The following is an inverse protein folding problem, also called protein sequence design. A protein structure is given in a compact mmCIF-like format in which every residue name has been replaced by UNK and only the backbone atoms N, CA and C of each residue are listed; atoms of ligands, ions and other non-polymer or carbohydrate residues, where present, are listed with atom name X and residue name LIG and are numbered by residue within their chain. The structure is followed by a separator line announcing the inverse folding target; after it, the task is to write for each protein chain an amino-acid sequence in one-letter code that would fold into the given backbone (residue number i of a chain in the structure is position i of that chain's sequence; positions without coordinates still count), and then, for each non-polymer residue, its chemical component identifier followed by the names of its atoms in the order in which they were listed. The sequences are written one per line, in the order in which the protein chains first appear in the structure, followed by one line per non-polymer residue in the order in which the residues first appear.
data_IF_326254779266
#
_entry.id   IF_326254779266
#
_cell.length_a   1.000
_cell.length_b   1.000
_cell.length_c   1.000
_cell.angle_alpha   90.00
_cell.angle_beta   90.00
_cell.angle_gamma   90.00
#
_symmetry.space_group_name_H-M   'P 1'
#
loop_
_entity.id
_entity.type
_entity.pdbx_description
1 polymer ?
#
# COMPACT_ATOMS: atom_id res chain seq x y z
N UNK A 1 11.58 3.56 16.64
CA UNK A 1 10.47 4.45 16.73
C UNK A 1 10.28 4.87 15.62
N UNK A 2 11.03 6.50 15.27
CA UNK A 2 10.37 6.81 14.33
C UNK A 2 10.25 6.06 12.86
N UNK A 3 10.61 5.13 12.20
CA UNK A 3 10.51 4.29 11.12
C UNK A 3 9.16 3.41 11.18
N UNK A 4 8.63 3.55 12.40
CA UNK A 4 7.38 3.04 12.55
C UNK A 4 6.27 3.88 12.76
N UNK A 5 6.76 5.02 12.96
CA UNK A 5 5.64 6.62 12.86
C UNK A 5 5.73 6.44 11.61
N UNK A 6 6.77 6.19 10.37
CA UNK A 6 6.88 6.25 9.25
C UNK A 6 6.30 5.45 8.38
N UNK A 7 6.08 4.20 8.74
CA UNK A 7 5.43 3.31 8.33
C UNK A 7 3.83 3.25 8.14
N UNK A 8 3.62 4.01 9.25
CA UNK A 8 2.22 4.33 9.39
C UNK A 8 1.74 5.10 8.97
N UNK A 9 2.22 6.29 8.17
CA UNK A 9 1.94 7.36 8.02
C UNK A 9 1.70 7.04 6.09
N UNK A 10 3.24 6.18 6.08
CA UNK A 10 2.64 5.44 4.21
C UNK A 10 1.94 4.74 4.13
N UNK A 11 1.16 3.83 4.98
CA UNK A 11 -0.22 3.06 5.18
C UNK A 11 -1.17 4.07 4.73
N UNK A 12 -1.41 4.89 5.85
CA UNK A 12 -2.26 5.98 6.04
C UNK A 12 -2.60 6.65 4.09
N UNK A 13 -1.53 7.18 3.81
CA UNK A 13 -1.24 7.43 2.19
C UNK A 13 -1.64 6.78 1.29
N UNK A 14 -0.91 5.54 1.23
CA UNK A 14 -1.06 4.26 0.16
C UNK A 14 -2.79 4.10 0.31
N UNK A 15 -3.71 4.00 1.63
CA UNK A 15 -4.82 4.02 1.51
C UNK A 15 -5.99 4.61 1.30
N UNK A 16 -5.68 5.99 1.18
CA UNK A 16 -6.04 7.45 0.62
C UNK A 16 -5.76 6.85 -1.05
N UNK A 17 -4.79 6.95 -1.42
CA UNK A 17 -4.47 6.71 -2.76
C UNK A 17 -5.12 5.46 -3.52
N UNK A 18 -5.31 4.31 -2.75
CA UNK A 18 -6.15 3.18 -3.26
C UNK A 18 -7.47 3.67 -3.14
N UNK A 19 -8.10 3.71 -2.75
CA UNK A 19 -9.62 4.43 -2.47
C UNK A 19 -9.62 5.53 -3.14
N UNK A 20 -8.83 6.32 -3.94
CA UNK A 20 -8.91 7.39 -4.81
C UNK A 20 -8.88 6.74 -5.97
N UNK A 21 -8.06 5.59 -6.70
CA UNK A 21 -8.03 4.53 -7.47
C UNK A 21 -9.08 4.03 -7.80
N UNK A 22 -9.72 3.52 -6.26
CA UNK A 22 -11.59 2.62 -6.51
C UNK A 22 -11.92 4.01 -7.18
N UNK A 23 -12.22 5.12 -6.86
CA UNK A 23 -13.37 5.73 -7.40
C UNK A 23 -13.13 5.72 -8.72
N UNK A 24 -12.18 5.32 -9.15
CA UNK A 24 -11.70 5.71 -10.70
C UNK A 24 -12.14 4.71 -11.68
N UNK A 25 -12.29 3.43 -11.14
CA UNK A 25 -12.47 2.20 -12.05
C UNK A 25 -13.98 2.10 -12.85
N UNK A 26 -14.88 2.61 -11.98
CA UNK A 26 -16.04 3.48 -13.39
C UNK A 26 -15.43 3.65 -15.22
N UNK A 27 -15.27 4.76 -14.43
CA UNK A 27 -14.16 6.16 -15.17
C UNK A 27 -13.58 5.33 -16.42
N UNK A 28 -12.47 4.21 -15.92
CA UNK A 28 -11.31 3.61 -16.73
C UNK A 28 -12.58 2.35 -17.64
N UNK A 29 -13.32 1.69 -16.75
CA UNK A 29 -14.09 0.62 -17.65
C UNK A 29 -14.86 1.52 -18.68
N UNK A 30 -15.60 2.42 -18.52
CA UNK A 30 -15.96 3.74 -19.17
C UNK A 30 -15.46 3.87 -20.78
N UNK A 31 -14.24 4.04 -20.37
CA UNK A 31 -13.10 4.48 -21.35
C UNK A 31 -12.29 3.30 -22.54
N UNK A 32 -13.09 2.33 -22.14
CA UNK A 32 -12.76 0.80 -22.72
C UNK A 32 -14.12 1.32 -24.21
N UNK A 33 -14.73 1.61 -23.13
CA UNK A 33 -16.52 1.31 -24.19
C UNK A 33 -16.82 2.47 -24.98
N UNK A 34 -15.97 3.63 -25.04
CA UNK A 34 -16.72 4.82 -25.81
C UNK A 34 -15.34 5.63 -27.00
N UNK A 35 -14.79 4.24 -27.19
CA UNK A 35 -13.54 4.77 -28.58
C UNK A 35 -12.33 5.21 -27.51
N UNK A 36 -11.57 3.98 -27.68
CA UNK A 36 -9.68 4.17 -27.25
C UNK A 36 -9.09 5.58 -28.13
N UNK A 37 -9.05 6.45 -27.22
CA UNK A 37 -7.98 7.97 -27.33
C UNK A 37 -6.91 7.74 -26.53
N UNK A 38 -5.98 8.59 -26.83
CA UNK A 38 -4.78 9.34 -26.77
C UNK A 38 -5.20 9.34 -25.06
N UNK A 39 -5.73 10.20 -24.83
CA UNK A 39 -6.31 10.58 -23.35
C UNK A 39 -7.01 9.65 -22.60
N UNK A 40 -7.65 8.59 -23.55
CA UNK A 40 -8.23 7.08 -22.70
C UNK A 40 -6.66 6.83 -22.24
N UNK A 41 -5.87 6.22 -22.92
CA UNK A 41 -4.77 5.71 -22.77
C UNK A 41 -3.67 6.69 -21.47
N UNK A 42 -3.64 7.72 -21.49
CA UNK A 42 -3.31 8.59 -20.64
C UNK A 42 -3.28 8.83 -19.17
N UNK A 43 -4.87 8.56 -18.95
CA UNK A 43 -5.66 8.31 -17.95
C UNK A 43 -5.51 6.98 -17.49
N UNK A 44 -5.83 5.54 -18.12
CA UNK A 44 -5.13 4.39 -17.88
C UNK A 44 -3.99 4.14 -16.75
N UNK A 45 -3.18 4.84 -17.97
CA UNK A 45 -1.41 4.68 -17.35
C UNK A 45 -1.37 5.34 -16.36
N UNK A 46 -1.70 6.55 -16.26
CA UNK A 46 -1.65 7.67 -14.99
C UNK A 46 -2.06 6.57 -13.83
N UNK A 47 -3.43 5.98 -13.98
CA UNK A 47 -4.14 5.46 -12.94
C UNK A 47 -3.40 4.39 -12.97
N UNK A 48 -2.97 3.67 -13.36
CA UNK A 48 -1.76 2.27 -12.60
C UNK A 48 -0.42 2.68 -12.19
N UNK A 49 0.13 3.75 -12.75
CA UNK A 49 0.60 4.37 -11.75
C UNK A 49 0.72 4.82 -10.56
N UNK A 50 -0.37 5.26 -10.24
CA UNK A 50 -0.38 5.60 -8.96
C UNK A 50 -0.90 4.53 -8.00
N UNK A 51 -1.95 3.81 -8.20
CA UNK A 51 -1.84 2.53 -8.41
C UNK A 51 -0.28 1.53 -7.50
N UNK A 52 0.73 1.41 -8.60
CA UNK A 52 2.00 1.15 -8.50
C UNK A 52 2.28 1.82 -7.26
N UNK A 53 2.26 3.43 -7.16
CA UNK A 53 3.17 4.07 -6.08
C UNK A 53 2.50 3.48 -4.70
N UNK A 54 0.83 3.62 -4.74
CA UNK A 54 -0.06 3.32 -3.77
C UNK A 54 0.49 1.46 -3.11
N UNK A 55 1.00 1.10 -3.88
CA UNK A 55 1.23 -0.29 -3.43
C UNK A 55 2.38 -0.39 -2.99
N UNK A 56 3.50 0.01 -3.54
CA UNK A 56 4.83 0.43 -3.26
C UNK A 56 5.01 1.28 -1.59
N UNK A 57 4.16 1.91 -1.77
CA UNK A 57 4.03 2.71 -0.28
C UNK A 57 3.53 1.92 0.58
N UNK A 58 2.63 0.85 0.51
CA UNK A 58 1.85 0.32 1.66
C UNK A 58 2.92 -1.12 2.06
N UNK A 59 3.49 -1.45 1.28
CA UNK A 59 4.52 -2.33 1.45
C UNK A 59 5.89 -2.29 2.17
N UNK A 60 6.47 -1.05 1.66
CA UNK A 60 7.39 -0.02 2.66
C UNK A 60 6.53 -0.05 4.10
N UNK A 61 5.63 0.57 4.22
CA UNK A 61 4.82 1.07 5.12
C UNK A 61 4.65 -0.35 5.79
N UNK A 62 4.27 -1.37 5.46
CA UNK A 62 4.42 -2.71 6.22
C UNK A 62 5.71 -3.05 6.77
N UNK A 63 6.88 -3.00 5.77
CA UNK A 63 7.75 -3.82 6.20
C UNK A 63 8.11 -2.66 7.47
N UNK A 64 8.36 -1.18 7.63
CA UNK A 64 8.90 -0.42 8.64
C UNK A 64 8.06 -0.93 9.96
N UNK A 65 6.59 -1.14 10.06
CA UNK A 65 5.55 -1.02 11.06
C UNK A 65 5.83 -2.84 11.68
N UNK A 66 6.23 -3.62 10.58
CA UNK A 66 6.29 -4.94 11.21
C UNK A 66 7.29 -5.05 12.54
N UNK A 67 7.21 -5.48 13.49
CA UNK A 67 7.99 -5.38 14.88
C UNK A 67 8.98 -7.14 14.23
N UNK A 68 9.82 -7.09 14.25
CA UNK A 68 11.05 -8.36 14.26
C UNK A 68 10.59 -8.61 15.62
N UNK A 69 9.93 -10.16 15.65
CA UNK A 69 10.05 -11.20 17.07
C UNK A 69 11.55 -10.28 17.60
N UNK A 70 11.78 -10.45 18.67
CA UNK A 70 13.31 -10.15 19.40
C UNK A 70 13.15 -11.74 19.63
N UNK A 71 14.62 -12.73 18.87
CA UNK A 71 14.30 -14.03 19.16
C UNK A 71 14.68 -14.52 21.27
N UNK A 72 15.01 -13.02 21.62
CA UNK A 72 15.43 -13.16 23.24
C UNK A 72 14.26 -13.50 24.01
N UNK A 73 13.04 -12.68 23.70
CA UNK A 73 11.41 -12.57 24.22
C UNK A 73 11.24 -14.06 24.62
N UNK A 74 11.02 -15.20 23.90
CA UNK A 74 10.89 -16.54 23.71
C UNK A 74 11.74 -17.54 24.60
N UNK A 75 12.99 -16.80 24.68
CA UNK A 75 13.98 -17.82 25.15
C UNK A 75 13.25 -17.66 27.05
N UNK A 76 13.40 -16.04 27.85
CA UNK A 76 12.81 -15.74 29.15
C UNK A 76 11.25 -16.65 29.59
N UNK A 77 10.64 -17.15 28.25
CA UNK A 77 9.54 -17.63 28.49
C UNK A 77 9.67 -19.36 28.91
N UNK A 78 11.10 -19.73 28.72
CA UNK A 78 10.74 -20.97 28.34
C UNK A 78 11.44 -21.17 30.22
N UNK A 79 12.43 -20.45 30.71
CA UNK A 79 12.58 -21.16 32.30
C UNK A 79 11.66 -20.29 33.15
N UNK A 80 10.07 -19.77 33.00
CA UNK A 80 9.57 -19.24 34.31
C UNK A 80 8.58 -20.49 34.38
N UNK A 81 8.37 -21.70 33.89
CA UNK A 81 7.72 -22.77 33.86
C UNK A 81 8.44 -24.11 34.31
N UNK A 82 9.08 -23.32 35.36
CA UNK A 82 9.93 -24.69 36.54
C UNK A 82 9.58 -24.37 37.31
#
# INVERSE_FOLDING_TARGET
MIKKIFGAFFILISIFLGLGFLMQIPTIIGTFSNNFTGYSFGYIFGSLLILGIAILLFKLGLKWTRKNPNPTDNINNIGINK
#
